data_IF_039821116309
#
_entry.id   IF_039821116309
#
_cell.length_a   1.000
_cell.length_b   1.000
_cell.length_c   1.000
_cell.angle_alpha   90.00
_cell.angle_beta   90.00
_cell.angle_gamma   90.00
#
_symmetry.space_group_name_H-M   'P 1'
#
loop_
_entity.id
_entity.type
_entity.pdbx_description
1 polymer ?
#
# COMPACT_ATOMS: atom_id res chain seq x y z
N UNK A 1 29.75 5.21 -13.54
CA UNK A 1 28.50 4.99 -12.32
C UNK A 1 28.45 6.31 -11.82
N UNK A 2 26.69 6.83 -12.25
CA UNK A 2 26.07 8.14 -11.95
C UNK A 2 26.42 8.44 -10.32
N UNK A 3 27.34 9.54 -9.94
CA UNK A 3 27.49 9.69 -8.62
C UNK A 3 26.61 10.37 -8.61
N UNK A 4 26.12 9.86 -7.28
CA UNK A 4 24.97 10.52 -6.40
C UNK A 4 25.32 12.66 -6.15
N UNK A 5 24.55 13.39 -6.22
CA UNK A 5 24.94 14.68 -5.22
C UNK A 5 25.79 14.35 -3.95
N UNK A 6 26.47 14.97 -3.72
CA UNK A 6 27.26 14.65 -2.50
C UNK A 6 25.67 14.81 -1.09
N UNK A 7 25.41 15.77 -0.95
CA UNK A 7 24.62 16.38 -0.18
C UNK A 7 23.39 14.77 -0.43
N UNK A 8 22.89 14.41 -1.31
CA UNK A 8 22.01 13.74 -1.01
C UNK A 8 22.01 12.35 -1.02
N UNK A 9 23.47 12.15 -1.02
CA UNK A 9 24.28 11.05 -0.77
C UNK A 9 24.33 10.66 0.97
N UNK A 10 25.04 12.19 1.49
CA UNK A 10 25.29 12.41 2.67
C UNK A 10 23.94 12.18 3.45
N UNK A 11 22.72 12.89 3.31
CA UNK A 11 21.37 12.73 4.09
C UNK A 11 21.30 11.67 3.87
N UNK A 12 20.81 10.75 2.89
CA UNK A 12 20.30 9.50 3.16
C UNK A 12 21.24 8.49 3.49
N UNK A 13 22.26 8.62 4.11
CA UNK A 13 23.64 7.85 4.76
C UNK A 13 23.28 7.85 6.08
N UNK A 14 23.23 9.25 6.03
CA UNK A 14 22.79 9.32 8.15
C UNK A 14 21.55 8.92 8.21
N UNK A 15 20.43 9.04 7.14
CA UNK A 15 18.54 9.01 7.73
C UNK A 15 18.14 7.09 7.28
N UNK A 16 19.11 6.39 6.58
CA UNK A 16 19.19 4.92 6.68
C UNK A 16 19.74 4.19 7.79
N UNK A 17 20.46 4.57 8.22
CA UNK A 17 20.99 4.37 9.42
C UNK A 17 20.44 4.85 10.69
N UNK A 18 20.15 5.93 11.40
CA UNK A 18 19.75 6.45 12.31
C UNK A 18 18.41 6.78 12.08
N UNK A 19 17.68 6.80 11.38
CA UNK A 19 15.97 6.81 11.04
C UNK A 19 16.33 8.32 11.17
N UNK A 20 14.71 8.81 10.35
CA UNK A 20 14.43 10.32 10.84
C UNK A 20 14.00 10.74 11.56
N UNK A 21 14.29 12.06 11.84
CA UNK A 21 13.72 12.46 13.20
C UNK A 21 12.76 12.56 13.45
N UNK A 22 12.02 12.26 14.15
CA UNK A 22 10.41 12.35 14.28
C UNK A 22 10.02 13.67 14.18
N UNK A 23 10.03 14.54 14.54
CA UNK A 23 9.61 15.88 14.11
C UNK A 23 9.30 15.89 12.45
N UNK A 24 10.77 16.07 12.23
CA UNK A 24 11.31 15.99 10.73
C UNK A 24 9.80 14.98 10.05
N UNK A 25 10.02 13.74 10.31
CA UNK A 25 8.77 12.62 9.99
C UNK A 25 7.51 13.26 9.93
N UNK A 26 7.18 13.94 11.52
CA UNK A 26 5.92 14.04 10.90
C UNK A 26 5.49 15.62 10.41
N UNK A 27 6.22 16.60 10.20
CA UNK A 27 6.01 17.20 9.38
C UNK A 27 6.13 17.38 8.10
N UNK A 28 6.78 16.23 7.41
CA UNK A 28 6.47 16.00 6.03
C UNK A 28 5.60 15.47 5.69
N UNK A 29 4.84 14.66 7.00
CA UNK A 29 3.61 13.56 6.55
C UNK A 29 2.63 14.51 6.59
N UNK A 30 2.59 15.62 7.24
CA UNK A 30 1.42 16.90 7.08
C UNK A 30 1.62 17.88 6.15
N UNK A 31 2.89 17.77 5.65
CA UNK A 31 3.16 19.04 4.35
C UNK A 31 2.78 18.10 2.81
N UNK A 32 3.00 17.21 3.39
CA UNK A 32 2.46 16.19 1.59
C UNK A 32 1.30 14.95 1.95
N UNK A 33 0.64 16.05 3.09
CA UNK A 33 -0.50 14.88 2.76
C UNK A 33 -1.78 14.79 1.77
N UNK A 34 -1.64 13.61 0.82
CA UNK A 34 -2.75 13.70 -0.32
C UNK A 34 -4.37 14.75 -0.05
N UNK A 35 -4.17 15.68 -1.32
CA UNK A 35 -5.56 16.09 -1.80
C UNK A 35 -6.53 15.45 -2.25
N UNK A 36 -8.13 15.90 -1.89
CA UNK A 36 -8.73 14.88 -2.76
C UNK A 36 -9.11 13.67 -4.04
N UNK A 37 -8.13 14.48 -5.20
CA UNK A 37 -7.71 13.99 -5.97
C UNK A 37 -7.09 12.60 -6.04
N UNK A 38 -5.83 12.64 -4.87
CA UNK A 38 -5.13 11.54 -4.48
C UNK A 38 -5.89 11.01 -3.07
N UNK A 39 -6.57 10.72 -2.94
CA UNK A 39 -7.43 9.79 -1.84
C UNK A 39 -6.99 8.40 -1.96
N UNK A 40 -6.82 7.83 -3.08
CA UNK A 40 -6.50 6.86 -3.14
C UNK A 40 -5.32 6.07 -3.06
N UNK A 41 -4.35 7.39 -2.55
CA UNK A 41 -3.12 6.99 -2.08
C UNK A 41 -3.40 6.39 -0.46
N UNK A 42 -4.26 6.30 0.10
CA UNK A 42 -4.53 6.28 1.63
C UNK A 42 -4.31 4.65 1.95
N UNK A 43 -3.72 4.88 3.09
CA UNK A 43 -3.26 3.23 3.44
C UNK A 43 -5.24 2.78 3.29
N UNK A 44 -5.35 1.16 2.83
CA UNK A 44 -6.29 1.05 3.08
C UNK A 44 -6.82 0.30 4.44
N UNK A 45 -7.81 0.33 4.68
CA UNK A 45 -8.12 0.25 6.19
C UNK A 45 -8.90 -1.18 6.33
N UNK A 46 -8.79 -2.42 7.49
CA UNK A 46 -9.46 -3.08 7.36
C UNK A 46 -10.70 -3.22 7.31
N UNK A 47 -11.21 -4.25 6.80
CA UNK A 47 -12.72 -4.17 6.44
C UNK A 47 -13.59 -4.33 8.01
N UNK A 48 -14.79 -3.64 7.97
CA UNK A 48 -15.50 -3.72 9.62
C UNK A 48 -15.88 -4.75 9.85
N UNK A 49 -15.96 -6.03 8.86
CA UNK A 49 -16.31 -7.33 9.48
C UNK A 49 -15.23 -8.37 9.73
N UNK A 50 -13.96 -7.88 9.13
CA UNK A 50 -12.40 -8.68 10.02
C UNK A 50 -12.05 -7.89 10.87
N UNK A 51 -12.18 -6.22 11.44
CA UNK A 51 -11.49 -6.30 12.53
C UNK A 51 -12.17 -6.55 14.04
N UNK A 52 -13.06 -6.65 14.05
CA UNK A 52 -13.82 -7.21 15.33
C UNK A 52 -13.18 -8.71 15.62
N UNK A 53 -13.37 -9.60 14.70
CA UNK A 53 -12.82 -10.93 15.05
C UNK A 53 -10.94 -10.74 15.36
N UNK A 54 -10.45 -10.31 14.08
CA UNK A 54 -9.16 -9.77 14.80
C UNK A 54 -8.55 -9.63 16.59
N UNK A 55 -9.44 -8.77 16.38
CA UNK A 55 -8.70 -7.98 17.71
C UNK A 55 -9.68 -8.78 18.99
N UNK A 56 -10.53 -9.65 18.61
CA UNK A 56 -10.75 -11.22 20.12
C UNK A 56 -9.36 -12.27 19.23
N UNK A 57 -8.75 -12.09 18.17
CA UNK A 57 -8.16 -13.34 18.54
C UNK A 57 -6.85 -13.11 18.36
N UNK A 58 -6.05 -11.93 18.13
CA UNK A 58 -5.19 -11.83 18.06
C UNK A 58 -4.66 -10.13 18.40
N UNK A 59 -4.58 -9.66 19.56
CA UNK A 59 -4.05 -8.68 19.96
C UNK A 59 -2.57 -7.79 18.90
N UNK A 60 -1.74 -9.27 19.09
CA UNK A 60 -0.40 -8.62 18.25
C UNK A 60 -0.87 -8.37 16.75
N UNK A 61 -1.74 -9.16 15.92
CA UNK A 61 -2.06 -8.79 14.80
C UNK A 61 -2.19 -7.42 14.48
N UNK A 62 -3.64 -7.16 15.23
CA UNK A 62 -3.72 -5.41 15.48
C UNK A 62 -2.90 -4.57 15.59
N UNK A 63 -1.95 -5.05 16.77
CA UNK A 63 -0.71 -4.15 16.46
C UNK A 63 0.50 -3.46 15.50
N UNK A 64 0.64 -5.25 15.06
CA UNK A 64 1.53 -5.36 13.86
C UNK A 64 0.63 -4.55 12.51
N UNK A 65 -0.19 -4.98 12.02
CA UNK A 65 -1.22 -3.83 10.95
C UNK A 65 -1.22 -2.48 11.23
N UNK A 66 -1.11 -2.27 12.39
CA UNK A 66 -1.41 -0.23 12.66
C UNK A 66 0.12 0.07 12.43
N UNK A 67 0.75 -0.96 12.85
CA UNK A 67 2.40 -0.37 12.21
C UNK A 67 3.00 -0.45 10.52
N UNK A 68 2.20 -1.41 9.90
CA UNK A 68 1.94 -1.15 8.65
C UNK A 68 1.56 -0.38 7.72
N UNK A 69 0.02 -0.57 8.42
CA UNK A 69 -0.69 0.87 7.69
C UNK A 69 0.15 2.58 7.95
N UNK A 70 1.25 2.86 8.96
CA UNK A 70 2.00 3.78 9.24
C UNK A 70 3.16 3.77 8.46
N UNK A 71 3.64 2.47 7.71
CA UNK A 71 4.73 2.68 6.86
C UNK A 71 4.30 3.11 5.91
N UNK A 72 2.81 2.47 4.89
CA UNK A 72 2.43 2.71 3.93
C UNK A 72 1.65 4.13 4.17
N UNK A 73 1.39 4.88 5.44
CA UNK A 73 1.21 6.26 4.69
C UNK A 73 2.21 6.96 4.43
N UNK A 74 3.91 6.86 5.58
CA UNK A 74 4.96 7.34 4.80
C UNK A 74 4.97 7.07 3.42
N UNK A 75 5.31 6.07 2.62
CA UNK A 75 5.18 5.79 1.46
C UNK A 75 4.37 6.65 0.43
N UNK A 76 3.43 6.49 1.09
CA UNK A 76 2.38 7.66 0.50
C UNK A 76 2.41 9.15 0.46
N UNK A 77 3.30 9.50 1.81
CA UNK A 77 3.68 11.13 1.47
C UNK A 77 5.06 10.88 0.94
N UNK A 78 6.14 10.00 0.68
CA UNK A 78 7.12 10.31 -0.17
C UNK A 78 6.64 9.66 -1.38
N UNK A 79 5.70 9.09 -2.19
CA UNK A 79 4.82 9.64 -3.24
C UNK A 79 5.02 10.78 -3.72
N UNK A 80 3.39 11.33 -2.88
CA UNK A 80 3.05 12.75 -3.02
C UNK A 80 4.38 13.49 -3.34
N UNK A 81 5.03 13.74 -2.73
CA UNK A 81 6.04 14.33 -2.61
C UNK A 81 7.12 14.31 -4.07
N UNK A 82 7.82 13.26 -4.04
CA UNK A 82 8.00 13.25 -5.15
C UNK A 82 7.53 13.11 -6.51
N UNK A 83 6.26 12.55 -6.72
CA UNK A 83 4.91 12.76 -8.10
C UNK A 83 4.86 14.72 -7.85
N UNK A 84 4.90 15.14 -7.37
CA UNK A 84 4.20 16.92 -7.09
C UNK A 84 5.60 17.72 -7.43
N UNK A 85 6.68 17.02 -6.84
CA UNK A 85 8.12 17.84 -7.25
C UNK A 85 8.63 17.56 -9.01
N UNK A 86 8.38 16.51 -8.97
CA UNK A 86 8.72 15.90 -10.27
C UNK A 86 7.54 16.48 -11.56
N UNK A 87 6.24 16.58 -11.23
CA UNK A 87 5.53 17.64 -12.19
C UNK A 87 5.88 19.12 -12.05
N UNK A 88 6.51 19.72 -10.53
CA UNK A 88 6.88 20.88 -10.82
C UNK A 88 8.21 21.18 -12.03
N UNK A 89 8.96 20.42 -11.95
CA UNK A 89 9.87 20.02 -12.81
C UNK A 89 9.74 19.81 -14.17
N UNK A 90 8.76 19.37 -14.31
CA UNK A 90 8.23 18.79 -15.76
C UNK A 90 7.96 20.19 -16.46
N UNK A 91 7.38 21.25 -15.71
CA UNK A 91 6.78 22.24 -16.11
C UNK A 91 8.13 23.23 -16.50
N UNK A 92 9.11 23.20 -15.93
CA UNK A 92 10.69 23.49 -16.78
C UNK A 92 10.93 23.32 -18.06
N UNK A 93 10.74 23.69 -19.09
CA UNK A 93 10.81 23.26 -20.50
C UNK A 93 11.83 22.75 -20.58
N UNK A 94 13.36 23.28 -20.15
CA UNK A 94 14.66 23.24 -20.41
C UNK A 94 14.60 21.36 -20.22
N UNK A 95 14.25 21.01 -19.53
CA UNK A 95 14.36 19.82 -18.78
C UNK A 95 13.42 18.62 -20.07
N UNK A 96 12.98 18.93 -21.08
CA UNK A 96 12.45 18.15 -21.85
C UNK A 96 12.91 18.33 -23.16
N UNK A 97 13.85 19.22 -23.67
CA UNK A 97 14.80 20.05 -24.62
C UNK A 97 15.64 18.52 -24.98
N UNK A 98 16.47 18.10 -23.71
CA UNK A 98 17.87 17.53 -24.02
C UNK A 98 17.76 15.79 -23.82
N UNK A 99 18.37 15.39 -24.19
CA UNK A 99 18.06 13.71 -24.08
C UNK A 99 18.47 13.64 -22.91
N UNK A 100 19.59 14.10 -22.32
CA UNK A 100 20.39 13.95 -20.54
C UNK A 100 18.92 14.05 -19.82
N UNK A 101 18.04 15.20 -20.51
CA UNK A 101 17.21 15.65 -19.75
C UNK A 101 15.94 14.65 -19.23
N UNK A 102 15.38 14.20 -20.55
CA UNK A 102 14.69 13.21 -20.88
C UNK A 102 14.92 11.82 -20.43
N UNK A 103 16.26 11.45 -20.36
CA UNK A 103 16.61 9.96 -19.18
C UNK A 103 16.59 10.82 -17.87
N UNK A 104 16.90 11.81 -17.22
CA UNK A 104 16.31 11.82 -15.51
C UNK A 104 15.41 11.97 -15.48
N UNK A 105 14.29 12.46 -16.61
CA UNK A 105 13.05 12.25 -16.00
C UNK A 105 12.43 10.62 -16.06
N UNK A 106 12.88 9.89 -17.11
CA UNK A 106 12.12 8.41 -17.22
C UNK A 106 12.71 7.73 -15.96
N UNK A 107 14.36 8.04 -15.45
CA UNK A 107 14.54 7.14 -13.79
C UNK A 107 13.77 7.61 -12.59
N UNK A 108 13.42 8.99 -12.84
CA UNK A 108 12.65 9.75 -12.16
C UNK A 108 11.34 8.96 -11.41
N UNK A 109 10.55 9.04 -12.87
CA UNK A 109 9.29 8.60 -13.11
C UNK A 109 8.94 7.06 -12.98
N UNK A 110 10.31 6.21 -13.07
CA UNK A 110 10.53 4.51 -12.97
C UNK A 110 10.26 4.67 -11.30
N UNK A 111 11.28 5.34 -10.84
CA UNK A 111 11.45 5.52 -8.94
C UNK A 111 9.55 5.38 -8.46
N UNK A 112 9.17 6.74 -8.97
CA UNK A 112 8.08 6.71 -8.44
C UNK A 112 7.09 5.31 -8.72
N UNK A 113 7.32 5.17 -9.83
CA UNK A 113 6.26 3.39 -10.26
C UNK A 113 6.68 2.58 -9.09
N UNK A 114 7.95 2.65 -8.91
CA UNK A 114 8.74 1.81 -7.92
C UNK A 114 8.03 1.78 -6.58
N UNK A 115 7.49 2.70 -6.13
CA UNK A 115 7.33 3.14 -4.59
C UNK A 115 5.74 2.91 -5.19
N UNK A 116 5.43 3.11 -5.60
CA UNK A 116 3.89 2.81 -5.86
C UNK A 116 3.18 1.48 -5.86
N UNK A 117 4.33 0.66 -6.12
CA UNK A 117 4.29 -0.56 -6.29
C UNK A 117 4.18 -1.38 -5.24
N UNK A 118 5.57 -0.81 -4.47
CA UNK A 118 5.78 -1.29 -2.95
C UNK A 118 4.57 -0.34 -2.21
N UNK A 119 3.74 0.59 -2.50
CA UNK A 119 2.88 0.94 -1.62
C UNK A 119 1.59 -0.13 -1.65
N UNK A 120 1.68 -0.61 -2.30
CA UNK A 120 0.84 -1.91 -2.71
C UNK A 120 1.08 -3.32 -2.09
N UNK A 121 2.59 -3.68 -2.45
CA UNK A 121 3.26 -4.74 -1.52
C UNK A 121 3.24 -4.74 -0.03
N UNK A 122 3.09 -3.02 0.65
CA UNK A 122 2.60 -3.57 1.64
C UNK A 122 0.84 -3.87 2.23
N UNK A 123 0.17 -3.68 1.75
CA UNK A 123 -0.96 -4.04 1.45
C UNK A 123 -1.67 -5.87 1.22
N UNK A 124 -0.70 -6.31 0.62
CA UNK A 124 -0.29 -7.14 0.33
C UNK A 124 0.37 -8.42 1.42
N UNK A 125 1.31 -7.65 2.24
CA UNK A 125 1.71 -8.00 3.37
C UNK A 125 0.96 -8.22 3.90
N UNK A 126 0.43 -7.04 4.83
CA UNK A 126 -1.02 -6.61 5.69
C UNK A 126 -2.05 -8.02 5.45
N UNK A 127 -2.41 -7.87 4.51
CA UNK A 127 -3.25 -9.36 4.11
C UNK A 127 -2.50 -10.70 4.45
N UNK A 128 -1.56 -10.84 3.96
CA UNK A 128 -0.78 -12.35 4.39
C UNK A 128 -0.71 -12.53 5.91
N UNK A 129 -0.68 -11.50 6.74
CA UNK A 129 -0.47 -12.15 7.76
C UNK A 129 -2.16 -12.06 8.89
N UNK A 130 -3.43 -11.35 8.25
CA UNK A 130 -4.39 -11.41 8.49
C UNK A 130 -5.27 -12.41 7.65
N UNK A 131 -4.83 -12.83 6.19
CA UNK A 131 -5.92 -14.14 6.33
C UNK A 131 -5.31 -15.46 6.48
N UNK A 132 -4.53 -15.84 7.68
CA UNK A 132 -4.48 -17.16 8.16
C UNK A 132 -5.68 -17.06 9.78
N UNK A 133 -6.04 -16.04 9.96
CA UNK A 133 -6.56 -15.80 11.04
C UNK A 133 -8.34 -15.44 10.37
N UNK A 134 -8.68 -15.77 9.13
CA UNK A 134 -9.91 -15.72 8.94
C UNK A 134 -9.74 -17.13 8.38
N UNK A 135 -11.34 -16.91 9.09
CA UNK A 135 -12.67 -18.66 8.59
C UNK A 135 -12.29 -18.81 7.11
N UNK A 136 -12.49 -20.09 6.98
CA UNK A 136 -12.32 -20.85 5.06
C UNK A 136 -13.02 -20.08 4.21
N UNK A 137 -14.63 -19.73 4.66
CA UNK A 137 -14.94 -18.91 3.35
C UNK A 137 -14.25 -17.44 3.41
N UNK A 138 -13.93 -16.48 4.47
CA UNK A 138 -12.86 -15.16 4.80
C UNK A 138 -11.69 -15.53 3.75
N UNK A 139 -11.36 -17.08 3.68
CA UNK A 139 -9.92 -16.94 3.05
C UNK A 139 -10.26 -16.87 1.56
N UNK A 140 -11.79 -18.06 1.19
CA UNK A 140 -11.71 -17.79 -0.44
C UNK A 140 -12.13 -16.86 -0.75
N UNK A 141 -12.88 -15.41 -0.10
CA UNK A 141 -12.97 -14.48 -0.45
C UNK A 141 -12.12 -13.56 -0.49
N UNK A 142 -10.87 -13.86 0.13
CA UNK A 142 -9.61 -12.89 -0.08
C UNK A 142 -8.97 -13.02 -0.76
N UNK A 143 -9.14 -14.33 -1.42
CA UNK A 143 -8.14 -14.49 -2.86
C UNK A 143 -8.97 -13.91 -4.27
N UNK A 144 -10.13 -13.98 -4.23
CA UNK A 144 -10.37 -12.95 -5.41
C UNK A 144 -10.68 -11.19 -5.18
N UNK A 145 -10.46 -11.26 -3.91
CA UNK A 145 -10.37 -9.50 -3.16
C UNK A 145 -9.28 -8.80 -3.99
N UNK A 146 -9.95 -7.73 -5.04
CA UNK A 146 -8.86 -6.71 -5.06
C UNK A 146 -8.95 -5.88 -3.81
N UNK A 147 -7.76 -5.07 -3.99
CA UNK A 147 -7.57 -3.96 -2.85
C UNK A 147 -8.37 -2.48 -3.26
N UNK A 148 -8.86 -1.88 -2.57
CA UNK A 148 -9.49 -1.07 -2.74
C UNK A 148 -9.15 0.13 -1.87
N UNK A 149 -10.09 1.26 -1.34
CA UNK A 149 -9.72 1.82 -0.21
C UNK A 149 -10.15 0.77 1.48
N UNK A 150 -10.47 -0.06 0.52
CA UNK A 150 -10.85 -1.32 2.27
C UNK A 150 -9.53 -2.57 1.36
N UNK A 151 -8.46 -3.10 2.68
CA UNK A 151 -7.62 -3.77 2.74
C UNK A 151 -8.06 -5.13 1.78
N UNK A 152 -9.41 -5.55 2.28
CA UNK A 152 -9.69 -6.90 1.46
C UNK A 152 -11.03 -7.02 0.48
N UNK A 153 -10.84 -5.08 -0.38
CA UNK A 153 -12.53 -5.23 -0.99
C UNK A 153 -13.53 -4.84 -0.59
N UNK A 154 -14.13 -3.57 -1.36
CA UNK A 154 -15.52 -3.38 -0.83
C UNK A 154 -16.62 -4.24 -0.89
N UNK A 155 -16.40 -5.32 -1.88
CA UNK A 155 -16.99 -6.64 -2.31
C UNK A 155 -16.94 -7.89 -1.54
N UNK A 156 -16.32 -7.56 -0.79
CA UNK A 156 -15.33 -8.90 0.69
C UNK A 156 -16.68 -9.46 1.01
N UNK A 157 -17.92 -9.09 1.57
CA UNK A 157 -19.21 -9.60 1.97
C UNK A 157 -19.72 -10.27 0.84
N UNK A 158 -20.01 -9.96 0.04
CA UNK A 158 -20.51 -10.48 -1.88
C UNK A 158 -19.58 -11.69 -1.94
N UNK A 159 -18.26 -12.25 -1.90
CA UNK A 159 -17.43 -12.89 -2.14
C UNK A 159 -17.56 -13.75 -0.88
N UNK A 160 -17.88 -13.69 0.54
CA UNK A 160 -17.61 -14.50 1.71
C UNK A 160 -19.69 -14.81 1.25
N UNK A 161 -20.74 -14.08 0.86
CA UNK A 161 -22.20 -14.93 0.12
C UNK A 161 -21.74 -15.98 -0.66
N UNK A 162 -21.24 -15.57 -1.50
CA UNK A 162 -20.66 -16.29 -3.08
C UNK A 162 -20.19 -17.47 -2.71
N UNK A 163 -18.94 -17.41 -1.45
CA UNK A 163 -18.30 -19.03 -1.46
C UNK A 163 -18.86 -19.76 -0.40
N UNK A 164 -20.60 -19.49 0.45
CA UNK A 164 -21.29 -20.46 1.11
C UNK A 164 -21.80 -20.89 0.35
N UNK A 165 -22.56 -20.04 -0.63
CA UNK A 165 -23.26 -20.51 -1.38
C UNK A 165 -22.72 -22.01 -2.49
N UNK A 166 -22.01 -21.84 -2.91
CA UNK A 166 -20.80 -22.98 -4.05
C UNK A 166 -20.52 -23.77 -2.77
N UNK A 167 -19.81 -23.55 -1.21
CA UNK A 167 -20.25 -24.42 -0.45
C UNK A 167 -21.60 -25.70 -0.19
N UNK A 168 -22.58 -24.77 -0.08
CA UNK A 168 -23.80 -25.59 0.42
C UNK A 168 -23.97 -26.44 -1.45
N UNK A 169 -23.86 -25.96 -2.31
CA UNK A 169 -23.82 -26.69 -3.69
C UNK A 169 -23.17 -27.88 -3.95
N UNK A 170 -21.77 -27.81 -3.44
CA UNK A 170 -20.58 -28.86 -3.71
C UNK A 170 -20.89 -30.09 -2.34
N UNK A 171 -21.71 -29.42 -0.99
CA UNK A 171 -22.18 -30.11 -0.20
C UNK A 171 -23.04 -31.33 -0.72
N UNK A 172 -24.17 -30.49 -1.40
CA UNK A 172 -25.35 -31.24 -2.19
C UNK A 172 -24.93 -32.17 -3.37
N UNK A 173 -24.10 -32.03 -3.63
CA UNK A 173 -23.22 -32.82 -4.90
C UNK A 173 -22.78 -34.47 -4.76
N UNK A 174 -21.72 -34.04 -2.66
CA UNK A 174 -21.23 -35.01 -2.37
C UNK A 174 -22.06 -35.93 -2.33
N UNK A 175 -23.18 -35.52 -1.43
CA UNK A 175 -24.52 -36.09 -1.13
C UNK A 175 -25.10 -37.20 -2.12
N UNK A 176 -25.15 -36.47 -3.28
CA UNK A 176 -25.51 -37.10 -4.16
C UNK A 176 -24.88 -38.42 -4.93
N UNK A 177 -23.91 -38.60 -5.00
CA UNK A 177 -22.56 -39.39 -5.65
C UNK A 177 -22.54 -40.56 -4.41
N UNK A 178 -22.85 -40.43 -3.63
CA UNK A 178 -22.99 -41.68 -2.36
C UNK A 178 -24.57 -42.34 -1.83
#
# INVERSE_FOLDING_TARGET
VASWLPIVLYTTKADVRADLKVDLKKSLLAKYEPKENLSFLAPPKINKQIRPNLSTMSAVVITRDSHQSQFQLEVRSSLNTLASGFSDLFKLGSLQASPEGKAAMSKIAEGIRQLADHHYDLSKTRRAFIVPLLNFLGKMASDSALVDDLLFGSNFTEEVNAAQTMKKVANRMAKKAQ
#
